data_IF_559945806666
#
_entry.id   IF_559945806666
#
_cell.length_a   1.000
_cell.length_b   1.000
_cell.length_c   1.000
_cell.angle_alpha   90.00
_cell.angle_beta   90.00
_cell.angle_gamma   90.00
#
_symmetry.space_group_name_H-M   'P 1'
#
loop_
_entity.id
_entity.type
_entity.pdbx_description
1 polymer ?
#
# COMPACT_ATOMS: atom_id res chain seq x y z
N UNK A 1 -6.11 -41.04 -17.07
CA UNK A 1 -5.28 -40.77 -16.21
C UNK A 1 -4.45 -39.65 -16.26
N UNK A 2 -4.61 -39.01 -15.09
CA UNK A 2 -4.26 -37.81 -14.87
C UNK A 2 -2.94 -37.59 -14.16
N UNK A 3 -2.04 -37.10 -14.85
CA UNK A 3 -0.55 -36.81 -14.44
C UNK A 3 -0.70 -35.61 -13.94
N UNK A 4 -0.35 -35.76 -12.16
CA UNK A 4 -0.58 -35.19 -11.48
C UNK A 4 1.24 -33.92 -11.79
N UNK A 5 0.70 -32.81 -11.98
CA UNK A 5 1.57 -31.52 -11.98
C UNK A 5 2.54 -31.12 -10.34
N UNK A 6 2.68 -32.38 -9.54
CA UNK A 6 3.24 -32.27 -8.53
C UNK A 6 5.23 -32.97 -8.68
N UNK A 7 5.46 -31.95 -9.65
CA UNK A 7 6.68 -32.02 -9.36
C UNK A 7 8.27 -30.78 -10.04
N UNK A 8 7.81 -29.95 -9.67
CA UNK A 8 8.47 -28.35 -9.72
C UNK A 8 9.66 -28.28 -8.87
N UNK A 9 9.49 -28.64 -7.46
CA UNK A 9 10.07 -28.00 -6.29
C UNK A 9 10.45 -28.91 -5.63
N UNK A 10 10.43 -30.00 -5.40
CA UNK A 10 10.62 -30.71 -4.55
C UNK A 10 11.92 -30.46 -3.85
N UNK A 11 13.15 -30.34 -4.07
CA UNK A 11 14.48 -29.70 -3.32
C UNK A 11 14.24 -28.26 -3.19
N UNK A 12 13.49 -26.99 -3.00
CA UNK A 12 13.60 -25.80 -2.86
C UNK A 12 14.12 -25.35 -1.26
N UNK A 13 15.40 -25.31 -0.70
CA UNK A 13 15.14 -25.22 0.54
C UNK A 13 14.51 -24.22 1.56
N UNK A 14 13.76 -24.56 2.68
CA UNK A 14 13.45 -23.78 3.20
C UNK A 14 14.54 -22.64 4.32
N UNK A 15 14.10 -21.55 3.37
CA UNK A 15 15.04 -20.41 3.85
C UNK A 15 14.31 -19.06 3.81
N UNK A 16 14.59 -18.47 5.48
CA UNK A 16 13.70 -17.24 5.61
C UNK A 16 14.85 -15.98 5.54
N UNK A 17 13.96 -14.81 5.36
CA UNK A 17 14.68 -13.38 5.24
C UNK A 17 14.61 -13.01 6.75
N UNK A 18 15.62 -12.71 6.73
CA UNK A 18 15.16 -11.78 8.49
C UNK A 18 14.99 -9.96 8.07
N UNK A 19 14.52 -9.52 7.47
CA UNK A 19 14.10 -7.99 6.94
C UNK A 19 15.27 -7.42 6.24
N UNK A 20 15.14 -6.45 6.01
CA UNK A 20 15.67 -5.29 5.15
C UNK A 20 16.99 -4.76 4.82
N UNK A 21 18.34 -5.61 4.79
CA UNK A 21 19.36 -5.26 5.31
C UNK A 21 19.76 -3.78 4.76
N UNK A 22 19.68 -3.59 3.07
CA UNK A 22 19.86 -1.95 2.75
C UNK A 22 19.06 -1.70 2.01
N UNK A 23 18.69 -0.44 1.21
CA UNK A 23 18.25 0.13 0.10
C UNK A 23 19.75 0.76 -0.65
N UNK A 24 19.92 0.67 -1.45
CA UNK A 24 21.00 1.44 -2.47
C UNK A 24 20.02 2.52 -3.26
N UNK A 25 20.61 3.85 -3.83
CA UNK A 25 20.27 4.78 -4.53
C UNK A 25 21.38 5.15 -5.41
N UNK A 26 21.23 5.94 -6.90
CA UNK A 26 22.40 6.73 -7.44
C UNK A 26 21.80 8.02 -6.41
N UNK A 27 23.00 8.89 -6.35
CA UNK A 27 23.09 10.55 -6.30
C UNK A 27 24.02 11.01 -7.28
N UNK A 28 23.52 12.13 -7.31
CA UNK A 28 24.89 13.22 -8.16
C UNK A 28 24.61 14.68 -7.38
N UNK A 29 24.18 14.62 -5.94
CA UNK A 29 23.89 15.61 -5.03
C UNK A 29 24.74 15.32 -3.91
N UNK A 30 26.02 15.00 -3.79
CA UNK A 30 26.83 14.40 -2.73
C UNK A 30 26.99 14.93 -1.62
N UNK A 31 26.96 16.31 -1.14
CA UNK A 31 26.87 17.15 -0.18
C UNK A 31 25.67 17.28 0.47
N UNK A 32 24.57 17.70 -0.53
CA UNK A 32 23.40 17.67 -0.06
C UNK A 32 22.68 16.23 0.47
N UNK A 33 22.70 15.37 -0.53
CA UNK A 33 22.49 13.85 0.41
C UNK A 33 23.22 13.70 1.86
N UNK A 34 24.46 14.24 1.90
CA UNK A 34 25.04 13.83 3.17
C UNK A 34 24.48 14.76 4.20
N UNK A 35 24.20 15.85 3.90
CA UNK A 35 23.74 16.88 4.51
C UNK A 35 22.19 16.58 5.29
N UNK A 36 21.52 16.00 3.97
CA UNK A 36 19.70 16.10 4.35
C UNK A 36 20.04 14.56 5.42
N UNK A 37 20.18 13.62 5.01
CA UNK A 37 20.39 12.09 6.40
C UNK A 37 21.25 12.16 6.86
N UNK A 38 22.31 12.94 7.31
CA UNK A 38 23.11 12.92 8.18
C UNK A 38 22.73 14.32 9.64
N UNK A 39 22.47 15.24 8.74
CA UNK A 39 22.53 16.00 9.61
C UNK A 39 20.95 16.52 10.08
N UNK A 40 20.14 16.80 9.06
CA UNK A 40 18.35 17.48 9.35
C UNK A 40 17.96 16.22 9.56
N UNK A 41 18.28 14.86 8.95
CA UNK A 41 17.35 13.61 9.63
C UNK A 41 17.76 13.20 10.61
N UNK A 42 19.18 12.87 10.67
CA UNK A 42 19.62 12.45 12.10
C UNK A 42 20.63 11.62 11.73
N UNK A 43 20.51 11.08 10.72
CA UNK A 43 21.00 9.45 10.32
C UNK A 43 22.46 9.32 10.54
N UNK A 44 23.26 8.65 11.12
CA UNK A 44 24.72 8.55 10.73
C UNK A 44 25.27 8.09 9.95
N UNK A 45 26.00 8.44 9.41
CA UNK A 45 27.16 7.81 8.94
C UNK A 45 27.88 6.83 8.73
N UNK A 46 27.66 5.13 8.77
CA UNK A 46 28.25 4.32 9.60
C UNK A 46 28.97 3.55 8.44
N UNK A 47 29.14 3.54 7.10
CA UNK A 47 30.43 2.98 6.36
C UNK A 47 30.41 3.85 5.10
N UNK A 48 31.55 3.62 4.48
CA UNK A 48 31.67 3.88 2.82
C UNK A 48 32.32 3.16 2.42
N UNK A 49 32.77 2.87 1.17
CA UNK A 49 33.51 2.22 0.23
C UNK A 49 33.59 3.33 -0.98
N UNK A 50 35.16 3.52 -0.90
CA UNK A 50 35.57 4.36 -2.28
C UNK A 50 36.35 3.31 -3.34
N UNK A 51 35.41 3.04 -4.30
CA UNK A 51 36.63 2.77 -5.62
C UNK A 51 36.59 2.84 -6.54
N UNK A 52 37.79 2.48 -7.57
CA UNK A 52 37.97 2.58 -8.70
C UNK A 52 36.85 1.90 -9.58
N UNK A 53 36.11 1.82 -10.61
CA UNK A 53 35.60 1.30 -11.84
C UNK A 53 36.05 0.35 -11.96
N UNK A 54 35.09 -0.88 -12.24
CA UNK A 54 35.51 -2.29 -12.42
C UNK A 54 34.40 -2.90 -12.96
N UNK A 55 34.92 -3.92 -13.97
CA UNK A 55 33.56 -4.07 -14.92
C UNK A 55 34.11 -3.79 -16.77
N UNK A 56 32.91 -4.54 -16.96
CA UNK A 56 33.52 -4.82 -18.95
C UNK A 56 33.47 -3.60 -19.48
N UNK A 57 32.93 -2.48 -18.88
CA UNK A 57 32.54 -1.43 -20.07
C UNK A 57 32.07 0.19 -18.59
N UNK A 58 32.92 1.13 -19.15
CA UNK A 58 32.73 2.43 -18.39
C UNK A 58 31.97 2.57 -17.46
N UNK A 59 32.43 1.82 -16.07
CA UNK A 59 32.05 1.64 -14.89
C UNK A 59 32.91 3.09 -14.24
N UNK A 60 32.16 3.95 -13.37
CA UNK A 60 32.83 5.11 -13.58
C UNK A 60 33.78 4.73 -11.95
N UNK A 61 34.74 5.24 -11.29
CA UNK A 61 35.20 5.71 -9.84
C UNK A 61 33.52 6.43 -9.60
N UNK A 62 33.94 5.48 -7.88
CA UNK A 62 32.46 5.76 -7.12
C UNK A 62 32.77 5.62 -5.62
N UNK A 63 32.00 6.35 -4.77
CA UNK A 63 31.63 6.02 -3.37
C UNK A 63 30.24 5.51 -2.98
N UNK A 64 30.33 4.78 -2.73
CA UNK A 64 29.14 3.85 -2.15
C UNK A 64 28.84 3.83 -0.30
N UNK A 65 27.96 5.14 0.16
CA UNK A 65 27.58 5.35 1.22
C UNK A 65 27.15 5.05 2.19
N UNK A 66 27.10 4.84 3.09
CA UNK A 66 25.80 4.00 4.44
C UNK A 66 24.99 4.69 5.20
N UNK A 67 24.07 5.25 5.58
CA UNK A 67 23.40 5.55 6.70
C UNK A 67 22.79 4.54 7.64
N UNK A 68 23.06 4.64 8.60
CA UNK A 68 21.94 3.76 9.54
C UNK A 68 20.82 4.28 9.83
N UNK A 69 19.48 3.75 9.31
CA UNK A 69 18.15 3.69 9.03
C UNK A 69 17.39 2.76 10.26
N UNK A 70 17.96 2.46 11.19
CA UNK A 70 17.47 1.77 12.23
C UNK A 70 17.40 0.13 12.08
N UNK A 71 17.36 -0.56 13.29
CA UNK A 71 17.05 -2.24 13.24
C UNK A 71 18.65 -2.87 12.42
N UNK A 72 19.65 -2.32 12.32
CA UNK A 72 20.69 -2.92 11.68
C UNK A 72 20.39 -2.55 10.16
N UNK A 73 19.20 -1.82 9.58
CA UNK A 73 19.70 -1.20 8.23
C UNK A 73 19.86 -0.53 8.06
N UNK A 74 20.59 0.04 6.55
CA UNK A 74 20.86 0.64 6.17
C UNK A 74 20.20 1.70 4.56
N UNK A 75 19.95 2.67 4.38
CA UNK A 75 20.07 3.51 3.13
C UNK A 75 21.59 3.77 2.30
N UNK A 76 21.57 3.53 1.57
CA UNK A 76 22.70 3.94 0.78
C UNK A 76 22.77 4.41 -0.53
N UNK A 77 24.12 5.39 -0.87
CA UNK A 77 24.28 5.86 -1.94
C UNK A 77 25.44 5.60 -2.54
N UNK A 78 25.14 5.63 -4.07
CA UNK A 78 25.83 5.69 -5.04
C UNK A 78 26.12 6.83 -5.83
N UNK A 79 27.68 7.49 -5.20
CA UNK A 79 27.69 9.12 -5.78
C UNK A 79 29.04 8.33 -7.00
N UNK A 80 28.97 8.71 -8.73
CA UNK A 80 29.25 8.34 -10.17
C UNK A 80 30.40 9.70 -9.91
N UNK A 81 31.72 9.25 -9.52
CA UNK A 81 32.63 10.69 -9.55
C UNK A 81 32.64 10.98 -11.13
N UNK A 82 33.01 12.29 -11.73
CA UNK A 82 32.94 12.50 -12.71
C UNK A 82 31.88 12.67 -13.96
N UNK A 83 30.56 11.70 -13.01
CA UNK A 83 29.58 11.45 -14.27
C UNK A 83 28.30 12.84 -13.88
N UNK A 84 27.97 12.74 -15.23
CA UNK A 84 26.35 13.49 -15.21
C UNK A 84 25.39 12.44 -14.56
N UNK A 85 24.04 12.95 -14.03
CA UNK A 85 23.46 12.24 -13.65
C UNK A 85 22.45 12.09 -15.49
N UNK A 86 22.10 10.96 -15.63
CA UNK A 86 21.48 10.26 -16.64
C UNK A 86 19.65 11.00 -16.87
N UNK A 87 19.32 11.10 -17.95
CA UNK A 87 17.41 11.56 -17.74
C UNK A 87 16.81 10.79 -17.28
N UNK A 88 16.83 9.20 -17.30
CA UNK A 88 16.32 8.24 -16.68
C UNK A 88 16.11 7.89 -15.35
N UNK A 89 17.36 8.54 -14.99
CA UNK A 89 17.14 8.62 -13.69
C UNK A 89 16.89 9.98 -12.82
N UNK A 90 15.97 10.61 -13.55
CA UNK A 90 14.97 11.98 -12.62
C UNK A 90 13.94 11.79 -12.31
N UNK A 91 13.86 11.75 -10.90
CA UNK A 91 12.42 11.35 -10.31
C UNK A 91 11.05 12.69 -10.62
N UNK A 92 10.17 12.30 -11.29
CA UNK A 92 9.44 13.24 -12.01
C UNK A 92 8.30 13.34 -10.90
N UNK A 93 7.48 14.53 -11.17
CA UNK A 93 6.29 14.88 -9.93
C UNK A 93 5.04 13.84 -10.85
N UNK A 94 5.10 12.57 -10.64
CA UNK A 94 4.08 11.82 -11.06
C UNK A 94 3.97 10.77 -10.01
N UNK A 95 2.54 9.94 -10.27
CA UNK A 95 2.23 8.92 -9.11
C UNK A 95 2.61 7.85 -9.26
N UNK A 96 3.54 7.30 -10.45
CA UNK A 96 4.29 5.96 -10.38
C UNK A 96 5.58 6.63 -9.97
N UNK A 97 6.42 7.38 -10.21
CA UNK A 97 7.40 7.79 -10.01
C UNK A 97 7.15 7.94 -7.81
N UNK A 98 5.89 8.48 -7.51
CA UNK A 98 6.34 8.33 -5.85
C UNK A 98 5.42 6.39 -5.47
N UNK A 99 4.72 6.09 -6.53
CA UNK A 99 5.00 4.58 -5.66
C UNK A 99 6.23 3.84 -5.41
N UNK A 100 7.45 4.17 -5.63
CA UNK A 100 8.63 3.89 -5.48
C UNK A 100 9.01 4.99 -3.97
N UNK A 101 8.79 4.22 -2.80
CA UNK A 101 9.68 5.22 -1.40
C UNK A 101 10.30 3.77 -0.49
N UNK A 102 10.76 4.90 0.43
CA UNK A 102 11.40 4.54 1.19
C UNK A 102 10.52 4.86 2.62
N UNK A 103 9.85 3.61 3.39
CA UNK A 103 9.17 4.17 4.59
C UNK A 103 9.95 3.30 5.30
N UNK A 104 10.07 4.76 6.91
CA UNK A 104 10.78 3.90 8.33
C UNK A 104 9.53 4.16 9.07
N UNK A 105 9.56 2.84 10.19
CA UNK A 105 8.62 2.83 10.99
C UNK A 105 8.99 3.32 12.12
N UNK A 106 7.96 4.26 12.57
CA UNK A 106 8.12 4.97 14.22
C UNK A 106 6.98 4.20 14.94
N UNK A 107 7.27 4.03 16.54
CA UNK A 107 6.82 3.18 17.71
C UNK A 107 5.31 3.36 17.94
N UNK A 108 4.72 5.00 17.45
CA UNK A 108 3.69 4.80 17.62
C UNK A 108 2.90 6.36 17.28
N UNK A 109 1.82 7.43 17.30
CA UNK A 109 1.56 8.25 16.99
C UNK A 109 2.06 9.58 17.36
N UNK A 110 2.51 9.23 18.33
CA UNK A 110 2.93 10.33 19.27
C UNK A 110 4.81 10.31 18.68
N UNK A 111 5.46 9.47 18.25
CA UNK A 111 6.79 9.35 17.24
C UNK A 111 6.16 10.08 15.90
N UNK A 112 5.32 9.86 15.56
CA UNK A 112 5.62 10.35 14.18
C UNK A 112 4.89 12.05 14.23
N UNK A 113 3.95 12.56 14.77
CA UNK A 113 4.07 13.75 15.16
C UNK A 113 5.63 14.14 15.81
N UNK A 114 5.91 14.16 16.21
CA UNK A 114 7.45 14.42 16.94
C UNK A 114 8.39 14.33 15.50
N UNK A 115 8.50 13.50 14.50
CA UNK A 115 8.98 13.55 13.60
C UNK A 115 8.84 14.54 12.30
N UNK A 116 7.14 14.58 12.56
CA UNK A 116 6.75 15.70 11.78
C UNK A 116 7.50 16.88 12.06
N UNK A 117 7.62 17.34 13.30
CA UNK A 117 7.53 18.69 13.87
C UNK A 117 9.43 18.55 13.62
N UNK A 118 9.99 17.76 13.50
CA UNK A 118 11.16 17.74 13.29
C UNK A 118 11.67 18.33 11.92
N UNK A 119 10.90 17.45 11.33
CA UNK A 119 11.15 17.42 9.49
C UNK A 119 10.58 18.96 9.25
N UNK A 120 9.59 19.78 9.89
CA UNK A 120 9.54 21.18 9.27
C UNK A 120 10.48 21.80 10.47
N UNK A 121 10.67 21.57 11.55
CA UNK A 121 12.02 22.51 11.77
C UNK A 121 12.92 22.47 11.48
N UNK A 122 13.26 21.68 10.62
CA UNK A 122 14.90 21.79 9.74
C UNK A 122 14.74 22.13 8.26
N UNK A 123 13.26 22.81 8.21
CA UNK A 123 12.85 23.19 6.62
C UNK A 123 12.64 22.13 5.42
N UNK A 124 12.23 21.23 5.91
CA UNK A 124 11.76 20.06 4.80
C UNK A 124 10.32 20.10 4.73
N UNK A 125 9.74 20.07 3.41
CA UNK A 125 8.66 20.42 3.05
C UNK A 125 7.62 19.15 3.41
N UNK A 126 6.95 19.24 4.36
CA UNK A 126 5.54 18.02 4.26
C UNK A 126 5.42 17.72 2.34
N UNK A 127 4.81 16.55 2.30
CA UNK A 127 3.94 16.50 1.06
C UNK A 127 2.88 16.68 1.52
N UNK A 128 2.56 15.03 2.49
CA UNK A 128 1.07 15.12 3.27
C UNK A 128 1.07 14.11 4.45
N UNK A 129 0.47 14.25 5.02
CA UNK A 129 -0.12 13.56 6.16
C UNK A 129 -1.20 12.33 5.98
N UNK A 130 -1.07 11.30 5.80
CA UNK A 130 -1.77 10.46 5.15
C UNK A 130 -2.14 8.70 6.33
N UNK A 131 -3.32 8.60 6.65
CA UNK A 131 -3.87 7.56 7.11
C UNK A 131 -4.22 6.43 6.22
N UNK A 132 -3.60 5.56 5.82
CA UNK A 132 -4.23 4.24 5.21
C UNK A 132 -4.61 2.83 5.87
N UNK A 133 -5.86 3.25 5.78
CA UNK A 133 -6.53 1.93 7.18
C UNK A 133 -4.93 1.60 8.46
N UNK A 134 -4.58 0.38 8.25
CA UNK A 134 -3.30 0.07 9.11
C UNK A 134 -2.56 1.14 9.34
N UNK A 135 -1.73 1.80 9.04
CA UNK A 135 -1.16 2.95 8.99
C UNK A 135 -0.93 4.39 8.53
N UNK A 136 -0.58 5.25 9.49
CA UNK A 136 -0.62 6.92 9.26
C UNK A 136 0.90 7.30 8.91
N UNK A 137 1.19 7.87 8.18
CA UNK A 137 2.26 8.08 7.45
C UNK A 137 2.51 9.63 7.28
N UNK A 138 3.72 10.38 7.32
CA UNK A 138 3.87 11.57 6.28
C UNK A 138 5.14 11.31 5.57
N UNK A 139 5.02 12.09 4.08
CA UNK A 139 5.61 11.89 3.25
C UNK A 139 6.65 13.24 2.91
N UNK A 140 7.84 13.62 2.49
CA UNK A 140 8.15 13.99 1.98
C UNK A 140 9.43 13.86 1.17
N UNK A 141 10.29 14.60 0.24
CA UNK A 141 10.84 14.01 -1.04
C UNK A 141 13.21 14.47 -0.07
N UNK A 142 13.54 13.81 -0.64
CA UNK A 142 14.96 13.94 -0.35
C UNK A 142 15.73 14.90 -1.55
N UNK A 143 16.52 15.45 -1.51
CA UNK A 143 17.58 16.09 -2.50
C UNK A 143 17.21 16.06 -3.98
N UNK A 144 17.50 14.53 -4.14
CA UNK A 144 17.44 13.79 -5.57
C UNK A 144 15.97 13.34 -5.82
N UNK A 145 15.23 14.00 -5.06
CA UNK A 145 13.46 13.71 -5.37
C UNK A 145 12.88 12.60 -4.76
N UNK A 146 13.71 11.46 -4.55
CA UNK A 146 13.44 9.87 -3.78
C UNK A 146 12.11 10.57 -2.80
N UNK A 147 10.71 9.96 -3.09
CA UNK A 147 10.06 9.95 -1.63
C UNK A 147 10.30 9.35 -0.14
N UNK A 148 10.59 9.70 0.74
CA UNK A 148 10.66 9.66 1.82
C UNK A 148 9.33 9.15 2.91
N UNK A 149 9.05 8.26 3.30
CA UNK A 149 8.00 8.13 4.42
C UNK A 149 8.01 8.02 5.89
N UNK A 150 7.25 8.47 6.64
CA UNK A 150 7.68 7.61 8.02
C UNK A 150 6.46 7.49 8.84
N UNK A 151 6.35 6.29 8.96
CA UNK A 151 4.98 5.51 8.71
C UNK A 151 4.76 4.79 10.50
N UNK A 152 3.57 4.83 10.93
CA UNK A 152 3.41 4.70 12.12
C UNK A 152 2.33 3.41 11.76
N UNK A 153 2.55 2.14 12.32
CA UNK A 153 1.74 1.35 12.21
C UNK A 153 0.64 0.84 13.03
N UNK A 154 -0.41 1.36 13.03
CA UNK A 154 -1.55 1.87 14.13
C UNK A 154 -2.10 0.40 14.63
N UNK A 155 -1.91 -0.71 14.04
CA UNK A 155 -2.10 -1.96 14.79
C UNK A 155 -1.22 -3.33 14.18
N UNK A 156 -1.04 -4.25 14.59
CA UNK A 156 -0.61 -5.53 13.81
C UNK A 156 -1.34 -6.15 13.05
N UNK A 157 -0.47 -6.67 11.64
CA UNK A 157 -1.49 -7.41 11.07
C UNK A 157 -1.93 -8.65 11.38
N UNK A 158 -2.98 -9.13 11.93
CA UNK A 158 -4.03 -10.28 12.02
C UNK A 158 -4.22 -11.04 10.55
N UNK A 159 -4.52 -12.32 11.37
CA UNK A 159 -4.42 -13.42 10.31
C UNK A 159 -5.61 -13.07 9.27
N UNK A 160 -6.95 -12.46 9.68
CA UNK A 160 -7.95 -12.10 8.92
C UNK A 160 -7.37 -11.06 8.13
N UNK A 161 -6.15 -9.95 8.33
CA UNK A 161 -6.13 -9.14 7.14
C UNK A 161 -4.84 -10.02 5.99
N UNK A 162 -4.41 -11.19 6.56
CA UNK A 162 -3.60 -11.44 5.48
C UNK A 162 -4.72 -12.99 4.47
N UNK A 163 -5.54 -12.96 4.87
CA UNK A 163 -6.91 -13.69 4.46
C UNK A 163 -7.42 -13.31 3.31
N UNK A 164 -7.27 -11.61 4.11
CA UNK A 164 -7.81 -10.93 3.21
C UNK A 164 -6.46 -9.87 1.75
N UNK A 165 -6.00 -9.56 2.28
CA UNK A 165 -4.64 -9.45 1.15
C UNK A 165 -4.96 -10.55 0.55
N UNK A 166 -5.00 -12.11 0.56
CA UNK A 166 -4.82 -13.52 -0.22
C UNK A 166 -5.98 -12.91 -0.75
N UNK A 167 -7.47 -12.91 -0.63
CA UNK A 167 -8.63 -12.93 -1.56
C UNK A 167 -8.63 -11.93 -2.70
N UNK A 168 -8.05 -10.55 -2.26
CA UNK A 168 -7.99 -9.81 -3.14
C UNK A 168 -6.75 -9.62 -4.27
N UNK A 169 -5.83 -10.38 -3.94
CA UNK A 169 -4.71 -10.87 -5.13
C UNK A 169 -5.04 -11.41 -5.75
N UNK A 170 -5.61 -13.12 -5.08
CA UNK A 170 -5.60 -13.94 -5.99
C UNK A 170 -6.69 -13.79 -6.96
N UNK A 171 -7.91 -12.91 -6.22
CA UNK A 171 -8.83 -12.25 -7.47
C UNK A 171 -8.80 -11.30 -8.43
N UNK A 172 -7.50 -10.83 -7.83
CA UNK A 172 -6.84 -9.41 -8.94
C UNK A 172 -6.09 -10.21 -10.26
N UNK A 173 -5.22 -11.53 -9.89
CA UNK A 173 -4.45 -12.36 -10.48
C UNK A 173 -5.64 -12.97 -12.18
N UNK A 174 -6.58 -13.47 -11.43
CA UNK A 174 -7.53 -14.23 -11.81
C UNK A 174 -7.82 -13.25 -12.98
N UNK A 175 -7.88 -11.93 -12.97
CA UNK A 175 -8.68 -11.40 -13.59
C UNK A 175 -7.64 -11.04 -14.64
N UNK A 176 -6.58 -10.59 -14.45
CA UNK A 176 -5.83 -10.34 -15.09
C UNK A 176 -4.94 -11.43 -16.21
N UNK A 177 -5.06 -12.30 -15.81
CA UNK A 177 -4.90 -13.55 -16.68
C UNK A 177 -6.26 -14.04 -17.77
N UNK A 178 -7.45 -13.54 -17.43
CA UNK A 178 -8.66 -13.80 -18.28
C UNK A 178 -8.16 -12.42 -18.86
N UNK A 179 -7.77 -10.96 -19.12
CA UNK A 179 -7.90 -9.85 -19.80
C UNK A 179 -6.38 -10.53 -20.90
N UNK A 180 -5.35 -10.86 -20.48
CA UNK A 180 -4.92 -11.73 -21.34
C UNK A 180 -5.40 -12.47 -22.44
N UNK A 181 -6.34 -13.25 -22.06
CA UNK A 181 -7.23 -13.82 -23.16
C UNK A 181 -8.99 -13.49 -23.88
N UNK A 182 -8.23 -12.05 -23.52
CA UNK A 182 -9.61 -11.01 -24.31
C UNK A 182 -10.28 -10.47 -23.35
N UNK A 183 -10.32 -10.77 -22.16
CA UNK A 183 -11.45 -9.91 -21.60
C UNK A 183 -11.13 -8.73 -20.95
N UNK A 184 -12.36 -7.51 -20.36
CA UNK A 184 -12.11 -6.66 -19.97
C UNK A 184 -11.75 -6.83 -18.48
N UNK A 185 -10.06 -5.79 -18.13
CA UNK A 185 -9.68 -5.57 -16.90
C UNK A 185 -9.46 -4.47 -16.78
N UNK A 186 -10.19 -3.13 -16.39
CA UNK A 186 -9.82 -1.96 -16.30
C UNK A 186 -9.63 -0.53 -15.12
N UNK A 187 -10.56 -1.48 -14.28
CA UNK A 187 -10.89 -0.80 -12.85
C UNK A 187 -10.97 -1.84 -11.65
N UNK A 188 -11.15 -1.52 -10.50
CA UNK A 188 -11.02 -1.62 -9.07
C UNK A 188 -12.05 -2.80 -8.92
N UNK A 189 -13.28 -2.52 -9.49
CA UNK A 189 -14.41 -3.06 -9.23
C UNK A 189 -14.83 -4.44 -9.61
N UNK A 190 -14.29 -5.37 -10.42
CA UNK A 190 -14.33 -6.66 -10.45
C UNK A 190 -13.70 -7.40 -9.58
N UNK A 191 -12.50 -6.45 -9.00
CA UNK A 191 -11.34 -6.78 -7.91
C UNK A 191 -12.49 -7.26 -6.66
N UNK A 192 -13.24 -6.71 -6.60
CA UNK A 192 -13.99 -6.67 -4.95
C UNK A 192 -15.17 -7.27 -5.27
N UNK A 193 -15.77 -7.26 -7.03
CA UNK A 193 -17.26 -8.49 -6.79
C UNK A 193 -16.37 -10.09 -7.43
N UNK A 194 -15.19 -10.21 -7.50
CA UNK A 194 -14.64 -11.98 -7.07
C UNK A 194 -14.47 -11.36 -5.77
N UNK A 195 -13.93 -11.12 -5.51
CA UNK A 195 -13.40 -11.29 -4.00
C UNK A 195 -14.57 -11.54 -3.44
N UNK A 196 -16.04 -10.66 -3.18
CA UNK A 196 -17.29 -11.35 -2.38
C UNK A 196 -17.58 -12.20 -2.64
N UNK A 197 -17.66 -13.26 -4.20
CA UNK A 197 -17.70 -14.51 -4.70
C UNK A 197 -16.91 -15.22 -4.18
N UNK A 198 -15.84 -15.09 -3.65
CA UNK A 198 -14.30 -16.20 -2.73
C UNK A 198 -14.66 -15.85 -1.54
N UNK A 199 -15.49 -14.69 -0.84
CA UNK A 199 -15.44 -15.22 0.50
C UNK A 199 -17.22 -15.92 0.52
N UNK A 200 -17.99 -15.66 0.11
CA UNK A 200 -19.25 -16.54 -0.36
C UNK A 200 -19.74 -17.32 -1.36
N UNK A 201 -19.20 -18.26 -1.07
CA UNK A 201 -19.08 -19.02 -2.00
C UNK A 201 -20.90 -19.03 -3.24
N UNK A 202 -21.67 -19.10 -2.34
CA UNK A 202 -23.49 -18.56 -2.87
C UNK A 202 -23.55 -17.41 -3.17
N UNK A 203 -23.61 -16.89 -4.30
CA UNK A 203 -24.22 -15.65 -4.81
C UNK A 203 -25.36 -15.02 -4.04
N UNK A 204 -25.32 -13.68 -3.34
CA UNK A 204 -26.59 -13.06 -2.85
C UNK A 204 -27.60 -13.31 -4.01
N UNK A 205 -28.96 -13.20 -3.70
CA UNK A 205 -29.41 -13.86 -5.15
C UNK A 205 -30.44 -12.47 -6.17
N UNK A 206 -29.21 -11.66 -6.32
CA UNK A 206 -29.64 -10.55 -6.92
C UNK A 206 -30.52 -9.19 -6.65
N UNK A 207 -31.36 -9.68 -5.92
CA UNK A 207 -33.08 -8.98 -5.34
C UNK A 207 -32.06 -7.53 -4.52
N UNK A 208 -30.89 -7.60 -4.26
CA UNK A 208 -30.39 -6.32 -3.19
C UNK A 208 -28.64 -6.43 -3.06
N UNK A 209 -28.40 -5.33 -3.29
CA UNK A 209 -27.32 -5.16 -3.18
C UNK A 209 -26.44 -5.24 -1.86
N UNK A 210 -25.05 -5.81 -1.68
CA UNK A 210 -24.29 -6.42 -0.40
C UNK A 210 -22.76 -5.80 -0.35
N UNK A 211 -22.27 -5.17 0.41
CA UNK A 211 -21.03 -5.53 0.92
C UNK A 211 -20.53 -6.12 1.92
N UNK A 212 -19.46 -6.14 1.52
CA UNK A 212 -18.59 -7.08 2.30
C UNK A 212 -17.43 -6.42 3.09
N UNK A 213 -17.09 -6.62 4.30
CA UNK A 213 -16.61 -5.17 5.79
C UNK A 213 -15.91 -6.03 6.02
N UNK A 214 -14.24 -6.25 6.02
CA UNK A 214 -13.73 -6.89 7.15
C UNK A 214 -14.07 -6.34 8.90
N UNK A 215 -14.19 -7.22 9.73
CA UNK A 215 -14.74 -6.85 11.13
C UNK A 215 -13.14 -6.18 11.98
N UNK A 216 -12.61 -4.62 11.26
CA UNK A 216 -11.76 -4.13 11.97
C UNK A 216 -12.02 -3.09 11.85
N UNK A 217 -10.80 -2.31 13.09
CA UNK A 217 -11.16 -1.24 13.37
C UNK A 217 -11.37 0.24 12.47
N UNK A 218 -10.45 -0.32 11.27
CA UNK A 218 -10.43 0.86 10.05
C UNK A 218 -11.75 0.70 9.47
N UNK A 219 -12.52 0.00 9.26
CA UNK A 219 -13.96 -0.47 8.69
C UNK A 219 -15.39 -0.18 9.54
N UNK A 220 -15.36 -0.65 11.10
CA UNK A 220 -16.02 -0.24 11.84
C UNK A 220 -17.10 0.48 11.54
N UNK A 221 -16.78 1.79 11.12
CA UNK A 221 -17.73 2.63 11.30
C UNK A 221 -18.94 2.48 10.05
N UNK A 222 -18.29 1.42 8.87
CA UNK A 222 -19.35 0.78 8.11
C UNK A 222 -20.37 -0.05 8.84
N UNK A 223 -20.03 -0.60 9.06
CA UNK A 223 -20.65 -2.12 10.15
C UNK A 223 -21.69 -1.26 11.27
N UNK A 224 -21.48 -0.22 11.77
CA UNK A 224 -21.97 0.51 13.04
C UNK A 224 -23.12 1.92 12.17
N UNK A 225 -22.51 2.69 11.56
CA UNK A 225 -24.22 2.90 10.23
C UNK A 225 -24.80 2.07 10.12
N UNK A 226 -24.38 0.69 9.24
CA UNK A 226 -25.44 -0.17 8.61
C UNK A 226 -26.47 -0.50 9.60
N UNK A 227 -25.73 -0.94 11.09
CA UNK A 227 -27.05 -1.39 11.97
C UNK A 227 -27.81 -0.44 12.49
N UNK A 228 -27.55 1.42 12.50
CA UNK A 228 -28.25 1.88 12.32
C UNK A 228 -29.15 2.43 11.44
N UNK A 229 -29.33 1.83 10.28
CA UNK A 229 -29.95 2.21 9.16
C UNK A 229 -31.14 1.36 9.17
N UNK A 230 -32.08 1.91 8.93
CA UNK A 230 -33.80 1.45 8.53
C UNK A 230 -33.44 0.54 7.29
N UNK A 231 -33.82 -1.04 7.01
CA UNK A 231 -33.70 -1.22 6.17
C UNK A 231 -32.52 -2.00 5.87
N UNK A 232 -31.70 -1.77 6.30
CA UNK A 232 -29.85 -2.95 6.13
C UNK A 232 -30.09 -4.22 7.15
N UNK A 233 -29.51 -4.87 6.56
CA UNK A 233 -29.21 -6.10 7.48
C UNK A 233 -27.70 -6.35 7.51
N UNK A 234 -26.99 -6.64 8.47
CA UNK A 234 -25.73 -6.61 9.06
C UNK A 234 -25.44 -8.37 9.09
N UNK A 235 -24.90 -9.33 8.54
CA UNK A 235 -24.68 -10.78 8.91
C UNK A 235 -23.34 -10.88 9.22
N UNK A 236 -22.81 -11.73 10.30
CA UNK A 236 -21.75 -12.06 10.45
C UNK A 236 -21.41 -12.95 9.52
N UNK A 237 -19.91 -13.24 8.63
CA UNK A 237 -20.34 -14.40 7.94
C UNK A 237 -18.07 -14.87 8.18
N UNK A 238 -18.32 -16.20 7.88
CA UNK A 238 -16.95 -16.88 8.42
C UNK A 238 -15.72 -16.01 7.83
N UNK A 239 -14.46 -16.19 8.61
CA UNK A 239 -13.23 -15.52 8.00
C UNK A 239 -13.18 -13.66 8.64
N UNK A 240 -14.05 -13.80 9.56
CA UNK A 240 -13.75 -11.99 10.01
C UNK A 240 -14.61 -11.39 9.47
N UNK A 241 -15.18 -11.29 8.53
CA UNK A 241 -16.18 -10.56 7.50
C UNK A 241 -17.50 -10.58 8.18
N UNK A 242 -18.46 -8.62 7.73
CA UNK A 242 -19.55 -8.80 8.05
C UNK A 242 -20.21 -8.70 6.88
N UNK A 243 -21.50 -9.08 6.03
CA UNK A 243 -21.80 -8.80 4.72
C UNK A 243 -23.11 -7.70 5.47
N UNK A 244 -22.88 -6.65 4.99
CA UNK A 244 -23.84 -5.46 4.95
C UNK A 244 -24.82 -5.76 3.52
N UNK A 245 -26.49 -6.13 3.69
CA UNK A 245 -27.71 -6.02 2.46
C UNK A 245 -28.29 -4.67 2.55
N UNK A 246 -28.50 -3.83 1.79
CA UNK A 246 -29.26 -3.17 1.41
C UNK A 246 -31.08 -3.66 1.31
N UNK A 247 -31.73 -2.58 1.09
CA UNK A 247 -32.99 -2.40 0.82
C UNK A 247 -33.73 -1.74 -0.49
N UNK A 248 -33.83 -1.67 -1.72
CA UNK A 248 -32.70 -2.98 -2.44
C UNK A 248 -31.02 -2.07 -2.32
N UNK A 249 -31.06 -1.28 -2.49
CA UNK A 249 -29.94 -0.11 -2.44
C UNK A 249 -29.14 -0.03 -1.25
N UNK A 250 -27.36 -0.06 -1.14
CA UNK A 250 -26.81 0.35 -0.03
C UNK A 250 -26.20 1.96 -0.38
N UNK A 251 -26.40 2.81 0.41
CA UNK A 251 -26.16 4.52 0.49
C UNK A 251 -25.32 4.33 1.90
N UNK A 252 -23.66 5.10 1.66
CA UNK A 252 -23.42 5.41 2.76
C UNK A 252 -22.38 7.18 2.20
N UNK A 253 -22.50 7.73 3.18
CA UNK A 253 -22.18 9.14 3.35
C UNK A 253 -20.82 9.41 4.40
N UNK A 254 -19.85 9.59 3.56
CA UNK A 254 -18.38 9.89 4.31
C UNK A 254 -18.61 10.86 5.60
N UNK A 255 -18.96 11.73 5.72
CA UNK A 255 -19.16 12.55 6.52
C UNK A 255 -19.59 11.99 7.93
N UNK A 256 -20.71 11.21 7.61
CA UNK A 256 -20.84 9.81 8.24
C UNK A 256 -20.29 9.00 9.33
N UNK A 257 -19.43 8.17 8.35
CA UNK A 257 -18.58 7.58 8.69
C UNK A 257 -17.00 8.00 9.11
N UNK A 258 -17.20 9.30 9.64
CA UNK A 258 -16.06 9.72 10.22
C UNK A 258 -15.01 9.74 8.65
N UNK A 259 -15.01 9.14 7.51
CA UNK A 259 -13.63 8.38 6.69
C UNK A 259 -12.62 9.93 6.06
N UNK A 260 -11.38 9.45 6.29
CA UNK A 260 -10.38 10.20 5.67
C UNK A 260 -10.94 9.78 4.52
N UNK A 261 -10.29 10.57 3.18
CA UNK A 261 -10.43 10.61 2.00
C UNK A 261 -9.73 8.50 1.62
N UNK A 262 -8.36 8.74 2.28
CA UNK A 262 -7.74 7.24 1.49
C UNK A 262 -8.40 6.30 2.12
N UNK A 263 -9.23 5.95 3.44
CA UNK A 263 -9.82 4.90 4.06
C UNK A 263 -11.02 5.09 3.01
N UNK A 264 -12.08 6.12 2.61
CA UNK A 264 -13.10 6.18 2.20
C UNK A 264 -12.97 5.80 0.46
N UNK A 265 -11.65 5.74 0.21
CA UNK A 265 -11.71 5.07 -1.36
C UNK A 265 -11.45 3.38 -0.83
N UNK A 266 -10.89 3.08 -0.11
CA UNK A 266 -10.89 2.03 0.34
C UNK A 266 -12.29 1.38 1.47
N UNK A 267 -13.53 1.91 1.33
CA UNK A 267 -14.49 1.40 1.96
C UNK A 267 -15.40 -0.03 1.16
N UNK A 268 -14.86 -0.21 0.51
CA UNK A 268 -15.63 -1.59 -0.78
C UNK A 268 -14.36 -2.84 -0.72
N UNK A 269 -12.66 -2.19 0.15
CA UNK A 269 -11.89 -3.08 -0.13
C UNK A 269 -12.36 -5.05 0.19
N UNK A 270 -13.31 -5.03 1.38
CA UNK A 270 -13.87 -6.11 1.35
C UNK A 270 -14.18 -6.74 0.47
N UNK A 271 -14.89 -6.17 -0.54
CA UNK A 271 -15.77 -6.74 -1.24
C UNK A 271 -17.34 -6.48 -1.71
N UNK A 272 -17.97 -6.41 -2.96
CA UNK A 272 -19.52 -6.11 -3.17
C UNK A 272 -20.09 -7.14 -3.77
N UNK A 273 -21.28 -7.50 -3.90
CA UNK A 273 -22.27 -7.47 -5.00
C UNK A 273 -23.18 -6.63 -5.36
N UNK A 274 -23.36 -6.26 -6.29
CA UNK A 274 -24.10 -5.29 -6.99
C UNK A 274 -23.31 -4.50 -7.76
N UNK A 275 -23.69 -3.33 -8.55
CA UNK A 275 -22.94 -2.24 -9.17
C UNK A 275 -22.61 -0.53 -8.43
N UNK A 276 -21.52 0.01 -8.42
CA UNK A 276 -21.29 1.13 -7.83
C UNK A 276 -21.76 2.52 -8.86
N UNK A 277 -22.85 2.67 -8.44
CA UNK A 277 -24.09 4.06 -9.01
C UNK A 277 -23.30 5.31 -9.00
N UNK A 278 -23.11 5.20 -7.79
CA UNK A 278 -21.97 6.80 -6.93
C UNK A 278 -20.92 6.08 -6.42
N UNK A 279 -19.85 6.62 -6.42
CA UNK A 279 -18.53 6.65 -5.25
C UNK A 279 -17.62 7.50 -5.45
N UNK A 280 -17.83 9.37 -4.89
CA UNK A 280 -17.14 10.02 -4.87
C UNK A 280 -16.56 10.88 -3.58
N UNK A 281 -16.66 12.34 -3.38
CA UNK A 281 -16.03 12.65 -2.56
C UNK A 281 -17.01 12.70 -1.26
N UNK A 282 -18.29 12.45 -1.43
CA UNK A 282 -19.38 12.48 -0.56
C UNK A 282 -19.79 11.44 -0.49
N UNK A 283 -20.43 10.50 -1.36
CA UNK A 283 -21.54 9.53 -1.25
C UNK A 283 -20.71 8.12 -2.34
N UNK A 284 -21.27 7.18 -1.42
CA UNK A 284 -21.32 5.53 -1.83
C UNK A 284 -22.50 4.61 -1.89
N UNK A 285 -23.13 4.59 -3.27
CA UNK A 285 -24.07 4.24 -3.94
C UNK A 285 -23.37 2.73 -4.68
N UNK A 286 -24.10 1.57 -3.64
CA UNK A 286 -24.42 0.62 -4.82
C UNK A 286 -25.75 -0.05 -5.10
N UNK A 287 -26.05 -0.28 -6.27
CA UNK A 287 -27.21 -1.23 -6.49
C UNK A 287 -27.50 -2.32 -7.10
N UNK A 288 -27.88 -3.14 -6.44
CA UNK A 288 -28.65 -4.58 -7.14
C UNK A 288 -27.88 -4.66 -8.38
N UNK A 289 -27.23 -5.70 -8.87
CA UNK A 289 -26.65 -6.32 -9.98
C UNK A 289 -27.58 -6.75 -10.80
N UNK A 290 -27.28 -6.04 -12.53
CA UNK A 290 -28.63 -6.63 -13.20
C UNK A 290 -28.74 -8.47 -13.02
N UNK A 291 -29.83 -8.53 -12.77
CA UNK A 291 -30.07 -10.05 -13.25
C UNK A 291 -29.77 -10.30 -14.36
N UNK A 292 -29.14 -12.01 -13.48
CA UNK A 292 -28.88 -12.71 -14.93
C UNK A 292 -29.37 -13.25 -15.66
#
# INVERSE_FOLDING_TARGET
MNQSTQGAHANVPVVALHGVHHTARPTWKLAETVHFYRDLLGLPLVHAISAKGWGPDNHADFLHFFFDSGNGSTIAFFYYIGTERPDWLTVREHYQDRATHTAWRVRDEAELLQWRQRVEAVGIPLRYQIRHEVIESIYFNDPNGYPIEITWQVRPFSDADKQDAAFTIDSAIELERAREEGAAFASIEPVWQRKAERIERAAPNGEKASVYVLDVPEFAPLIDVARKTAGYQTTAIGNGYVRIDGNPVLQFRRKELGFKPAVWYGALTGGLAGSIRQFDMDALVVAPGDAQ
#
